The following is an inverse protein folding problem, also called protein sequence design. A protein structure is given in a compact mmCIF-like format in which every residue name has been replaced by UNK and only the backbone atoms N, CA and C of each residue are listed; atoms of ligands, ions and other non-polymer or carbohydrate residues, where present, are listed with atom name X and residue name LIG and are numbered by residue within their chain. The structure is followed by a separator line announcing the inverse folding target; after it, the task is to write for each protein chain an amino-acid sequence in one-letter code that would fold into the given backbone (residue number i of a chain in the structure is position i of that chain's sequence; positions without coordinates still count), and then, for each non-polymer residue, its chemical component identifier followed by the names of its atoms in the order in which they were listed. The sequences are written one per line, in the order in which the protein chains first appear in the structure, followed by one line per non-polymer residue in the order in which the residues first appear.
data_IF_991135651093
#
_entry.id   IF_991135651093
#
_cell.length_a   1.000
_cell.length_b   1.000
_cell.length_c   1.000
_cell.angle_alpha   90.00
_cell.angle_beta   90.00
_cell.angle_gamma   90.00
#
_symmetry.space_group_name_H-M   'P 1'
#
loop_
_entity.id
_entity.type
_entity.pdbx_description
1 polymer ?
#
# COMPACT_ATOMS: atom_id res chain seq x y z
N UNK A 1 -12.23 -7.25 -10.49
CA UNK A 1 -11.17 -5.63 -9.96
C UNK A 1 -11.24 -6.47 -8.22
N UNK A 2 -9.96 -6.43 -7.55
CA UNK A 2 -9.33 -6.65 -6.45
C UNK A 2 -9.45 -5.17 -5.84
N UNK A 3 -10.20 -5.47 -4.59
CA UNK A 3 -9.57 -3.49 -3.85
C UNK A 3 -9.14 -4.30 -2.49
N UNK A 4 -7.76 -3.47 -1.87
CA UNK A 4 -6.74 -4.02 -1.20
C UNK A 4 -7.67 -3.29 0.16
N UNK A 5 -8.28 -3.71 1.07
CA UNK A 5 -8.84 -3.85 2.50
C UNK A 5 -7.78 -4.03 3.82
N UNK A 6 -7.40 -2.70 4.29
CA UNK A 6 -7.04 -2.86 5.42
C UNK A 6 -7.78 -2.89 6.76
N UNK A 7 -9.11 -2.25 6.90
CA UNK A 7 -9.63 -1.92 8.38
C UNK A 7 -9.73 -0.66 8.24
N UNK A 8 -8.49 0.21 7.71
CA UNK A 8 -9.05 1.98 7.74
C UNK A 8 -10.19 2.84 7.24
N UNK A 9 -10.13 3.85 7.39
CA UNK A 9 -11.40 4.33 6.92
C UNK A 9 -11.42 4.19 5.44
N UNK A 10 -10.09 4.90 4.79
CA UNK A 10 -9.94 4.78 3.03
C UNK A 10 -10.43 3.79 2.54
N UNK A 11 -9.72 2.34 3.33
CA UNK A 11 -9.79 1.27 2.19
C UNK A 11 -11.07 1.17 1.86
N UNK A 12 -11.98 1.06 3.70
CA UNK A 12 -13.70 1.07 3.72
C UNK A 12 -14.35 1.57 2.57
N UNK A 13 -13.74 2.56 2.95
CA UNK A 13 -14.68 3.71 2.21
C UNK A 13 -14.42 3.81 0.58
N UNK A 14 -12.72 3.07 -0.34
CA UNK A 14 -13.25 2.91 -1.56
C UNK A 14 -14.00 1.68 -1.78
N UNK A 15 -13.77 1.11 -0.91
CA UNK A 15 -14.45 -0.43 -1.42
C UNK A 15 -15.95 0.09 -1.14
N UNK A 16 -16.84 0.67 -0.69
CA UNK A 16 -18.10 1.32 -0.65
C UNK A 16 -18.52 1.82 -1.73
N UNK A 17 -17.34 2.60 -2.20
CA UNK A 17 -17.82 3.65 -3.53
C UNK A 17 -17.25 2.58 -5.11
N UNK A 18 -16.23 2.14 -4.58
CA UNK A 18 -16.21 1.26 -6.18
C UNK A 18 -17.24 -0.08 -6.48
N UNK A 19 -18.01 -0.18 -5.24
CA UNK A 19 -19.01 -1.12 -5.29
C UNK A 19 -20.50 -0.66 -5.17
N UNK A 20 -20.07 0.63 -4.77
CA UNK A 20 -21.74 1.26 -5.65
C UNK A 20 -21.94 1.95 -6.85
N UNK A 21 -20.17 2.03 -7.57
CA UNK A 21 -20.47 2.54 -8.64
C UNK A 21 -20.22 1.40 -9.99
N UNK A 22 -19.58 0.22 -9.53
CA UNK A 22 -19.74 -0.59 -10.31
C UNK A 22 -20.46 -2.10 -10.37
N UNK A 23 -21.32 -2.46 -9.38
CA UNK A 23 -22.49 -3.34 -9.13
C UNK A 23 -23.34 -3.18 -10.12
N UNK A 24 -24.03 -1.71 -10.88
CA UNK A 24 -24.81 -2.33 -11.68
C UNK A 24 -24.42 -2.32 -13.20
N UNK A 25 -22.66 -1.81 -13.07
CA UNK A 25 -22.26 -2.17 -14.34
C UNK A 25 -21.79 -3.87 -14.62
N UNK A 26 -22.07 -4.57 -13.13
CA UNK A 26 -21.90 -6.05 -13.09
C UNK A 26 -20.32 -6.08 -13.07
N UNK A 27 -19.52 -5.47 -12.96
CA UNK A 27 -18.50 -5.62 -12.86
C UNK A 27 -17.90 -6.45 -11.20
N UNK A 28 -17.22 -7.67 -11.38
CA UNK A 28 -17.44 -8.19 -10.06
C UNK A 28 -15.75 -7.94 -9.18
N UNK A 29 -16.29 -7.69 -8.44
CA UNK A 29 -15.41 -7.08 -7.05
C UNK A 29 -15.04 -7.58 -6.24
N UNK A 30 -13.84 -8.21 -5.04
CA UNK A 30 -13.57 -8.94 -4.47
C UNK A 30 -12.81 -7.90 -3.74
N UNK A 31 -12.43 -8.65 -2.38
CA UNK A 31 -12.01 -7.32 -1.35
C UNK A 31 -10.63 -8.97 -0.83
N UNK A 32 -9.38 -7.57 -0.65
CA UNK A 32 -8.31 -8.54 -0.15
C UNK A 32 -7.68 -7.65 0.89
N UNK A 33 -7.46 -8.67 2.19
CA UNK A 33 -6.63 -8.45 3.23
C UNK A 33 -5.40 -8.93 3.38
N UNK A 34 -4.60 -8.33 4.00
CA UNK A 34 -3.19 -8.67 4.50
C UNK A 34 -3.05 -8.88 5.95
N UNK A 35 -3.24 -10.17 6.79
CA UNK A 35 -2.81 -10.08 8.16
C UNK A 35 -1.21 -10.43 8.20
N UNK A 36 -0.77 -8.56 8.65
CA UNK A 36 0.56 -8.66 9.03
C UNK A 36 1.29 -9.48 9.76
N UNK A 37 0.24 -9.75 11.27
CA UNK A 37 0.73 -10.10 12.61
C UNK A 37 1.07 -9.61 12.96
N UNK A 38 0.78 -8.09 13.70
CA UNK A 38 0.78 -7.39 14.49
C UNK A 38 -0.53 -7.45 15.40
N UNK A 39 0.01 -7.88 16.73
CA UNK A 39 -0.58 -8.12 17.75
C UNK A 39 -1.45 -6.81 18.55
N UNK A 40 -2.92 -7.33 18.65
CA UNK A 40 -2.99 -6.08 19.56
C UNK A 40 -3.90 -4.85 18.00
N UNK A 41 -3.61 -5.01 16.85
CA UNK A 41 -3.84 -4.37 16.13
C UNK A 41 -4.68 -4.90 15.22
N UNK A 42 -3.93 -5.56 14.67
CA UNK A 42 -4.56 -6.35 13.22
C UNK A 42 -5.98 -6.87 12.50
N UNK A 43 -6.43 -7.60 14.37
CA UNK A 43 -7.63 -8.44 14.78
C UNK A 43 -8.84 -7.13 14.37
N UNK A 44 -8.67 -6.13 14.81
CA UNK A 44 -9.94 -5.18 14.94
C UNK A 44 -10.22 -4.67 13.28
N UNK A 45 -8.86 -4.46 13.20
CA UNK A 45 -8.75 -4.22 11.31
C UNK A 45 -9.83 -5.03 10.48
N UNK A 46 -9.59 -6.60 10.61
CA UNK A 46 -9.79 -7.26 9.96
C UNK A 46 -10.88 -7.84 10.12
N UNK A 47 -12.02 -7.87 11.45
CA UNK A 47 -13.17 -7.42 12.35
C UNK A 47 -13.83 -6.29 11.29
N UNK A 48 -13.55 -5.07 11.17
CA UNK A 48 -13.95 -4.29 10.74
C UNK A 48 -14.47 -4.23 8.87
N UNK A 49 -13.40 -4.90 8.42
CA UNK A 49 -13.01 -5.26 7.14
C UNK A 49 -13.78 -6.54 6.64
N UNK A 50 -14.02 -7.77 7.80
CA UNK A 50 -15.07 -8.70 7.29
C UNK A 50 -16.68 -8.18 7.33
N UNK A 51 -16.97 -6.99 8.54
CA UNK A 51 -18.10 -6.66 8.51
C UNK A 51 -18.91 -5.84 7.31
N UNK A 52 -18.02 -4.84 7.08
CA UNK A 52 -18.46 -4.25 6.08
C UNK A 52 -18.13 -5.41 4.54
N UNK A 53 -17.40 -5.81 4.65
CA UNK A 53 -17.71 -6.80 3.24
C UNK A 53 -18.89 -7.71 3.15
N UNK A 54 -18.89 -7.93 4.39
CA UNK A 54 -20.54 -8.86 4.49
C UNK A 54 -21.80 -8.11 4.47
N UNK A 55 -21.74 -6.44 4.77
CA UNK A 55 -22.84 -6.08 4.50
C UNK A 55 -22.85 -5.33 2.99
N UNK A 56 -21.72 -5.62 2.26
CA UNK A 56 -21.72 -5.28 0.88
C UNK A 56 -22.22 -5.90 0.19
N UNK A 57 -22.11 -7.78 0.67
CA UNK A 57 -21.85 -8.86 -0.36
C UNK A 57 -20.96 -8.88 -1.25
N UNK A 58 -19.76 -8.48 -0.37
CA UNK A 58 -18.20 -8.62 -1.46
C UNK A 58 -17.71 -9.97 -0.60
N UNK A 59 -17.45 -10.97 -1.95
CA UNK A 59 -16.10 -11.85 -1.46
C UNK A 59 -15.16 -11.10 -0.78
N UNK A 60 -14.13 -12.02 0.52
CA UNK A 60 -13.44 -11.38 1.61
C UNK A 60 -11.84 -12.19 0.98
N UNK A 61 -11.32 -12.33 0.57
CA UNK A 61 -10.11 -13.14 1.18
C UNK A 61 -8.95 -12.30 1.66
N UNK A 62 -8.37 -13.19 2.72
CA UNK A 62 -7.33 -12.79 3.91
C UNK A 62 -6.61 -14.09 3.98
N UNK A 63 -5.03 -12.81 3.40
CA UNK A 63 -3.71 -13.55 3.00
C UNK A 63 -2.73 -13.03 4.75
N UNK A 64 -1.99 -13.92 5.08
CA UNK A 64 -1.31 -14.04 6.18
C UNK A 64 0.40 -13.93 5.39
N UNK A 65 1.27 -13.09 6.49
CA UNK A 65 2.32 -12.84 6.19
C UNK A 65 3.09 -14.44 6.71
N UNK A 66 2.52 -15.06 8.18
CA UNK A 66 2.82 -16.16 8.71
C UNK A 66 2.84 -17.63 7.70
N UNK A 67 1.60 -17.13 6.63
CA UNK A 67 1.10 -18.26 5.57
C UNK A 67 2.36 -17.90 4.36
N UNK A 68 2.23 -16.91 3.81
CA UNK A 68 3.04 -16.33 2.57
C UNK A 68 4.86 -16.57 2.46
N UNK A 69 4.77 -15.92 3.73
CA UNK A 69 7.03 -15.60 4.41
C UNK A 69 7.35 -16.35 5.42
N UNK A 70 6.69 -17.44 6.38
CA UNK A 70 6.72 -18.28 7.36
C UNK A 70 6.85 -17.43 9.28
N UNK A 71 6.64 -16.33 8.77
CA UNK A 71 7.00 -15.03 10.18
C UNK A 71 5.59 -14.21 9.90
N UNK A 72 5.14 -13.81 11.34
CA UNK A 72 4.53 -12.34 11.28
C UNK A 72 5.25 -11.01 11.66
N UNK A 73 4.85 -9.80 11.12
CA UNK A 73 5.72 -8.84 11.16
C UNK A 73 6.25 -8.48 12.31
N UNK A 74 5.66 -8.60 13.23
CA UNK A 74 6.07 -8.46 14.79
C UNK A 74 7.81 -9.52 15.17
N UNK A 75 7.49 -10.91 15.01
CA UNK A 75 8.63 -11.96 14.83
C UNK A 75 9.95 -11.46 14.13
N UNK A 76 9.08 -11.39 12.68
CA UNK A 76 10.63 -10.46 11.73
C UNK A 76 11.26 -9.25 12.48
N UNK A 77 10.47 -8.28 13.22
CA UNK A 77 11.17 -7.18 13.65
C UNK A 77 11.92 -7.68 14.87
N UNK A 78 11.39 -8.11 15.81
CA UNK A 78 12.27 -8.83 16.52
C UNK A 78 13.35 -9.92 16.28
N UNK A 79 13.45 -10.18 15.30
CA UNK A 79 14.73 -11.01 14.81
C UNK A 79 15.55 -10.23 13.96
N UNK A 80 15.25 -8.90 13.67
CA UNK A 80 16.01 -8.21 12.70
C UNK A 80 16.49 -6.45 13.50
N UNK A 81 16.94 -6.80 14.74
CA UNK A 81 16.33 -5.27 15.52
C UNK A 81 17.33 -4.21 14.62
N UNK A 82 18.48 -4.82 14.23
CA UNK A 82 19.84 -4.12 13.76
C UNK A 82 19.37 -3.95 12.51
N UNK A 83 18.08 -4.02 11.97
CA UNK A 83 17.96 -3.75 10.29
C UNK A 83 18.38 -2.38 9.69
N UNK A 84 18.66 -2.34 8.78
CA UNK A 84 19.07 -0.64 8.24
C UNK A 84 17.96 -0.03 7.64
N UNK A 85 16.73 -0.73 7.24
CA UNK A 85 15.47 -0.31 7.31
C UNK A 85 14.08 -0.11 8.62
N UNK A 86 13.51 1.05 8.19
CA UNK A 86 12.50 1.17 8.86
C UNK A 86 11.33 0.03 9.09
N UNK A 87 10.91 0.17 10.30
CA UNK A 87 9.50 -1.05 10.31
C UNK A 87 8.63 -0.81 8.94
N UNK A 88 8.13 0.10 9.20
CA UNK A 88 6.94 0.43 7.96
C UNK A 88 7.56 0.31 6.36
N UNK A 89 9.43 0.50 6.11
CA UNK A 89 9.40 0.31 4.85
C UNK A 89 9.77 -1.41 4.57
N UNK A 90 10.19 -2.36 5.60
CA UNK A 90 10.14 -3.95 5.96
C UNK A 90 8.84 -4.03 5.92
N UNK A 91 7.44 -3.41 6.13
CA UNK A 91 6.08 -3.68 5.94
C UNK A 91 5.40 -3.70 5.13
N UNK A 92 5.78 -2.38 4.24
CA UNK A 92 5.62 -1.96 3.10
C UNK A 92 6.05 -2.86 2.09
N UNK A 93 7.38 -3.73 1.95
CA UNK A 93 8.24 -4.19 1.23
C UNK A 93 6.94 -5.98 0.94
N UNK A 94 6.78 -6.39 1.75
CA UNK A 94 6.16 -7.47 1.86
C UNK A 94 4.47 -7.67 1.90
N UNK A 95 3.81 -6.55 2.09
CA UNK A 95 2.06 -6.08 2.56
C UNK A 95 2.24 -5.60 0.89
N UNK A 96 2.87 -5.26 -0.05
CA UNK A 96 2.73 -5.09 -1.51
C UNK A 96 2.34 -6.08 -2.60
N UNK A 97 3.58 -7.43 -1.66
CA UNK A 97 3.74 -8.32 -2.82
C UNK A 97 2.41 -9.39 -2.09
N UNK A 98 2.25 -9.21 -0.75
CA UNK A 98 0.89 -10.30 -0.14
C UNK A 98 -0.73 -9.85 -1.08
N UNK A 99 -0.65 -8.27 -1.57
CA UNK A 99 -1.78 -7.88 -2.01
C UNK A 99 -1.80 -8.67 -3.50
N UNK A 100 -0.82 -8.38 -4.11
CA UNK A 100 -0.34 -8.96 -5.75
C UNK A 100 -0.79 -10.18 -5.26
N UNK A 101 -0.46 -11.07 -4.64
CA UNK A 101 -0.31 -12.64 -4.63
C UNK A 101 -1.72 -12.99 -4.25
N UNK A 102 -2.92 -12.41 -3.59
CA UNK A 102 -4.24 -12.23 -2.76
C UNK A 102 -5.05 -11.46 -4.28
N UNK A 103 -4.71 -10.96 -5.28
CA UNK A 103 -5.39 -10.26 -6.01
C UNK A 103 -4.83 -11.49 -7.44
N UNK A 104 -3.74 -11.34 -7.76
CA UNK A 104 -3.49 -12.80 -8.78
C UNK A 104 -4.35 -14.44 -8.42
N UNK A 105 -4.56 -14.95 -6.85
CA UNK A 105 -4.99 -15.68 -6.69
C UNK A 105 -6.69 -15.50 -6.98
N UNK A 106 -7.22 -14.39 -6.41
CA UNK A 106 -8.33 -14.16 -6.72
C UNK A 106 -8.65 -13.80 -8.09
N UNK A 107 -7.68 -13.63 -9.30
CA UNK A 107 -7.47 -13.77 -10.72
C UNK A 107 -8.25 -12.61 -10.89
N UNK A 108 -7.94 -11.40 -10.01
CA UNK A 108 -8.38 -9.99 -10.23
C UNK A 108 -7.07 -9.59 -11.24
N UNK A 109 -7.79 -8.60 -12.49
CA UNK A 109 -6.50 -8.27 -13.53
C UNK A 109 -6.00 -6.72 -12.81
N UNK A 110 -6.88 -6.32 -11.91
CA UNK A 110 -6.21 -4.78 -11.37
C UNK A 110 -6.92 -4.86 -9.85
N UNK A 111 -5.71 -4.21 -9.02
CA UNK A 111 -5.85 -4.06 -7.85
C UNK A 111 -6.12 -2.45 -7.40
N UNK A 112 -7.08 -2.06 -6.55
CA UNK A 112 -7.13 -0.63 -6.60
C UNK A 112 -7.06 -0.37 -5.10
N UNK A 113 -6.13 0.44 -4.54
CA UNK A 113 -5.82 0.55 -3.63
C UNK A 113 -6.33 2.47 -2.83
N UNK A 114 -6.30 2.59 -1.54
CA UNK A 114 -7.22 3.84 -1.39
C UNK A 114 -6.26 5.05 -0.65
N UNK A 115 -4.84 5.13 -1.56
CA UNK A 115 -3.65 6.17 -1.33
C UNK A 115 -4.81 7.03 -1.66
N UNK A 116 -4.72 8.13 -1.07
CA UNK A 116 -5.39 9.60 -1.32
C UNK A 116 -4.33 10.78 -1.63
N UNK A 117 -4.96 12.25 -2.02
CA UNK A 117 -3.44 12.97 -2.57
C UNK A 117 -2.77 13.10 -1.53
N UNK A 118 -3.05 12.96 -0.41
CA UNK A 118 -2.07 13.46 0.75
C UNK A 118 -1.19 12.21 1.00
N UNK A 119 -1.46 11.13 0.93
CA UNK A 119 -0.32 9.91 0.61
C UNK A 119 0.44 10.05 -0.75
N UNK A 120 -0.06 10.70 -1.93
CA UNK A 120 0.58 11.15 -2.85
C UNK A 120 1.50 11.62 -2.64
N UNK A 121 1.09 13.10 -2.71
CA UNK A 121 2.28 14.04 -1.92
C UNK A 121 3.50 14.04 -1.20
N UNK A 122 2.89 13.77 -0.26
CA UNK A 122 3.81 13.10 0.66
C UNK A 122 4.83 12.01 0.43
N UNK A 123 4.28 11.03 -0.73
CA UNK A 123 5.43 9.71 -0.96
C UNK A 123 6.19 10.50 -1.83
N UNK A 124 5.84 11.76 -2.85
CA UNK A 124 6.24 12.51 -3.83
C UNK A 124 7.53 13.63 -2.95
N UNK A 125 7.20 13.93 -2.16
CA UNK A 125 8.44 14.99 -1.53
C UNK A 125 9.32 13.97 -0.39
N UNK A 126 8.74 12.75 -0.42
CA UNK A 126 10.10 11.89 0.68
C UNK A 126 10.70 11.76 -0.47
N UNK A 127 10.20 10.77 -1.65
CA UNK A 127 11.38 10.27 -2.66
C UNK A 127 12.08 11.67 -2.89
N UNK A 128 11.96 12.93 -3.51
CA UNK A 128 12.44 14.09 -3.61
C UNK A 128 13.68 14.34 -1.98
N UNK A 129 13.40 13.81 -1.17
CA UNK A 129 14.07 14.64 -0.19
C UNK A 129 15.42 13.09 0.39
N UNK A 130 14.92 11.97 -0.31
CA UNK A 130 15.98 11.03 -0.19
C UNK A 130 16.73 10.76 -1.68
N UNK A 131 16.64 12.09 -2.84
CA UNK A 131 17.66 11.87 -3.85
C UNK A 131 16.89 10.63 -4.62
N UNK A 132 15.99 9.47 -4.55
CA UNK A 132 15.10 8.64 -5.45
C UNK A 132 14.41 9.11 -6.56
N UNK A 133 15.49 9.48 -7.57
CA UNK A 133 14.65 9.80 -9.01
C UNK A 133 14.09 8.51 -9.62
N UNK A 134 14.64 7.08 -9.36
CA UNK A 134 13.95 5.86 -9.95
C UNK A 134 12.54 5.70 -9.06
N UNK A 135 12.23 6.26 -8.32
CA UNK A 135 11.11 5.79 -7.45
C UNK A 135 9.33 6.65 -7.91
N UNK A 136 10.62 7.68 -8.22
CA UNK A 136 9.20 8.79 -8.77
C UNK A 136 8.46 8.04 -9.83
N UNK A 137 9.30 7.73 -10.85
CA UNK A 137 8.89 6.59 -12.32
C UNK A 137 7.21 5.88 -11.68
N UNK A 138 7.66 5.09 -10.37
CA UNK A 138 6.63 4.47 -9.68
C UNK A 138 5.26 4.99 -9.01
N UNK A 139 4.96 6.42 -8.98
CA UNK A 139 4.29 7.57 -8.48
C UNK A 139 3.20 7.82 -10.28
N UNK A 140 3.60 6.97 -11.15
CA UNK A 140 2.99 7.43 -12.49
C UNK A 140 1.67 6.69 -12.57
N UNK A 141 0.50 7.16 -12.51
CA UNK A 141 -0.55 6.45 -12.41
C UNK A 141 -1.05 5.73 -13.78
N UNK A 142 -0.35 5.92 -15.01
CA UNK A 142 -0.27 5.00 -16.04
C UNK A 142 1.03 3.88 -15.79
N UNK A 143 2.08 3.96 -14.81
CA UNK A 143 2.83 3.32 -14.60
C UNK A 143 2.12 1.66 -15.15
N UNK A 144 2.56 1.03 -15.68
CA UNK A 144 2.11 -0.57 -15.59
C UNK A 144 3.01 -1.14 -15.93
N UNK A 145 3.83 -1.93 -15.40
CA UNK A 145 5.25 -3.11 -15.66
C UNK A 145 4.40 -4.09 -16.25
N UNK A 146 4.33 -4.43 -17.29
CA UNK A 146 3.50 -6.04 -17.67
C UNK A 146 4.22 -7.14 -17.20
N UNK A 147 5.66 -7.02 -16.83
CA UNK A 147 5.88 -7.98 -16.08
C UNK A 147 4.99 -8.73 -14.36
N UNK A 148 4.16 -7.50 -14.13
CA UNK A 148 3.22 -7.86 -12.42
C UNK A 148 1.96 -8.40 -13.58
N UNK A 149 1.40 -9.24 -12.44
CA UNK A 149 0.58 -9.78 -13.24
C UNK A 149 -0.97 -9.09 -12.97
N UNK A 150 -0.90 -7.77 -12.32
CA UNK A 150 -2.28 -7.15 -11.38
C UNK A 150 -1.43 -5.97 -11.78
N UNK A 151 -2.39 -5.40 -12.21
CA UNK A 151 -2.16 -3.55 -12.25
C UNK A 151 -2.45 -2.97 -11.00
N UNK A 152 -2.32 -1.94 -10.72
CA UNK A 152 -2.08 -1.11 -9.89
C UNK A 152 -3.16 -0.22 -10.21
N UNK A 153 -4.03 0.47 -9.34
CA UNK A 153 -5.07 1.74 -9.31
C UNK A 153 -4.81 2.53 -8.40
N UNK A 154 -5.14 3.63 -8.04
CA UNK A 154 -5.07 4.56 -7.36
C UNK A 154 -6.61 5.40 -7.15
N UNK A 155 -7.50 4.94 -7.11
CA UNK A 155 -9.27 6.16 -7.36
C UNK A 155 -9.05 7.34 -6.32
N UNK A 156 -8.51 7.37 -5.25
CA UNK A 156 -8.94 8.45 -4.33
C UNK A 156 -7.63 9.24 -4.55
N UNK A 157 -6.41 9.22 -5.52
CA UNK A 157 -5.36 10.02 -5.84
C UNK A 157 -5.43 11.28 -5.67
N UNK A 158 -6.41 11.77 -6.44
CA UNK A 158 -7.06 13.31 -5.97
C UNK A 158 -7.89 13.88 -5.13
N UNK A 159 -8.30 13.10 -4.36
CA UNK A 159 -9.31 13.37 -2.90
C UNK A 159 -8.44 13.63 -1.73
N UNK A 160 -8.78 14.52 -0.94
CA UNK A 160 -7.82 14.86 0.25
C UNK A 160 -8.47 13.89 1.28
N UNK A 161 -7.28 13.49 2.05
CA UNK A 161 -7.63 12.61 3.28
C UNK A 161 -8.51 12.48 4.10
N UNK A 162 -9.01 14.62 4.49
CA UNK A 162 -10.40 14.77 5.07
C UNK A 162 -11.65 14.41 4.49
N UNK A 163 -11.53 14.37 3.46
CA UNK A 163 -13.04 13.94 2.38
C UNK A 163 -13.43 12.61 2.37
N UNK A 164 -12.10 11.70 2.41
CA UNK A 164 -12.29 10.39 2.54
C UNK A 164 -12.95 9.96 4.38
N UNK A 165 -12.51 11.04 5.07
CA UNK A 165 -12.43 10.55 6.75
C UNK A 165 -14.05 11.10 6.81
N UNK A 166 -14.37 12.45 6.15
CA UNK A 166 -15.98 13.00 6.46
C UNK A 166 -16.78 11.83 5.57
N UNK A 167 -16.36 11.47 4.48
CA UNK A 167 -17.31 9.98 3.62
C UNK A 167 -17.58 9.04 5.12
N UNK A 168 -16.68 8.48 5.42
CA UNK A 168 -16.54 7.39 5.77
C UNK A 168 -17.46 7.38 7.44
N UNK A 169 -17.30 8.73 8.09
CA UNK A 169 -17.80 8.96 9.14
C UNK A 169 -19.60 9.19 8.93
N UNK A 170 -20.11 10.31 7.65
CA UNK A 170 -20.90 9.98 7.42
C UNK A 170 -22.12 8.89 6.90
N UNK A 171 -21.16 8.37 6.41
CA UNK A 171 -21.30 6.81 5.58
C UNK A 171 -22.10 5.91 6.89
N UNK A 172 -21.24 6.11 7.84
CA UNK A 172 -21.34 5.16 9.43
C UNK A 172 -20.44 3.65 9.11
N UNK A 173 -19.80 3.62 8.22
CA UNK A 173 -18.16 3.17 8.52
C UNK A 173 -17.71 2.96 9.18
N UNK A 174 -17.82 1.49 9.92
CA UNK A 174 -17.18 1.33 11.39
C UNK A 174 -15.45 0.95 10.19
N UNK A 175 -14.66 1.76 11.13
CA UNK A 175 -12.77 1.36 10.95
C UNK A 175 -12.13 1.67 11.82
N UNK A 176 -11.19 1.32 11.97
CA UNK A 176 -10.22 0.85 12.78
C UNK A 176 -9.56 2.25 13.19
N UNK A 177 -9.60 2.95 14.53
CA UNK A 177 -8.84 4.60 14.35
C UNK A 177 -7.85 4.77 15.03
N UNK A 178 -7.39 3.04 15.97
CA UNK A 178 -5.81 2.98 16.37
C UNK A 178 -4.80 2.76 15.51
N UNK A 179 -3.56 3.48 15.38
CA UNK A 179 -2.31 3.77 14.52
C UNK A 179 -1.50 2.72 15.07
N UNK A 180 -0.94 2.04 13.85
CA UNK A 180 -0.51 0.70 14.23
C UNK A 180 0.90 1.43 15.11
N UNK A 181 1.51 0.54 15.96
CA UNK A 181 2.60 0.43 16.84
C UNK A 181 3.97 1.11 15.83
N UNK A 182 4.08 0.20 15.03
CA UNK A 182 5.37 0.52 14.46
C UNK A 182 5.13 1.97 13.64
N UNK A 183 3.72 3.05 13.48
CA UNK A 183 4.08 4.21 12.51
C UNK A 183 4.76 5.14 12.89
N UNK A 184 5.29 5.40 14.13
CA UNK A 184 6.29 6.84 14.46
C UNK A 184 7.39 6.56 13.94
N UNK A 185 8.26 6.01 13.41
CA UNK A 185 9.57 5.51 13.27
C UNK A 185 9.31 6.47 11.44
N UNK A 186 10.12 7.53 11.41
CA UNK A 186 10.01 8.28 10.10
C UNK A 186 10.02 9.06 9.64
N UNK A 187 10.45 9.88 8.82
CA UNK A 187 10.26 11.43 8.22
C UNK A 187 8.33 11.04 7.53
N UNK A 188 7.53 10.23 7.45
CA UNK A 188 6.54 10.36 6.96
C UNK A 188 5.43 11.54 7.52
N UNK A 189 5.35 11.15 9.23
CA UNK A 189 5.22 12.26 10.26
C UNK A 189 5.09 13.64 9.78
N UNK A 190 6.76 13.96 9.92
CA UNK A 190 7.45 15.53 9.82
C UNK A 190 6.79 15.89 8.53
N UNK A 191 6.96 15.36 7.03
CA UNK A 191 6.06 15.47 5.75
C UNK A 191 4.81 16.06 6.22
N UNK A 192 3.96 14.61 6.38
CA UNK A 192 2.63 15.15 6.42
C UNK A 192 2.01 16.72 7.14
N UNK A 193 2.88 16.78 8.62
CA UNK A 193 2.57 18.15 9.31
C UNK A 193 3.26 18.93 8.09
N UNK A 194 4.36 19.19 7.97
CA UNK A 194 4.36 20.43 6.58
C UNK A 194 3.44 20.63 5.79
N UNK A 195 3.10 19.61 5.44
CA UNK A 195 1.97 19.83 3.72
C UNK A 195 0.90 20.18 4.70
N UNK A 196 0.30 19.67 5.54
CA UNK A 196 -1.22 20.72 6.00
C UNK A 196 -0.30 21.58 6.41
N UNK A 197 0.27 21.88 7.05
CA UNK A 197 0.52 23.19 7.43
C UNK A 197 0.63 23.88 6.33
N UNK A 198 1.60 23.72 5.44
CA UNK A 198 0.81 24.70 4.01
C UNK A 198 -0.34 24.42 3.54
N UNK A 199 -1.48 23.45 3.67
CA UNK A 199 -2.63 23.45 2.73
C UNK A 199 -3.32 24.53 3.63
N UNK A 200 -3.46 24.68 4.93
CA UNK A 200 -3.82 25.81 6.02
C UNK A 200 -3.57 27.22 5.44
N UNK A 201 -2.03 27.60 4.80
CA UNK A 201 -2.15 28.65 4.65
C UNK A 201 -2.12 29.52 3.03
N UNK A 202 -2.36 28.14 2.66
CA UNK A 202 -2.22 28.23 1.15
C UNK A 202 -2.86 27.36 0.34
N UNK A 203 -4.15 27.24 0.16
CA UNK A 203 -5.14 26.15 0.40
C UNK A 203 -5.31 25.73 -1.49
N UNK A 204 -5.00 24.83 -1.66
CA UNK A 204 -4.97 23.87 -2.85
C UNK A 204 -3.72 23.69 -3.00
N UNK A 205 -2.65 24.31 -2.46
CA UNK A 205 -1.63 23.80 -3.04
C UNK A 205 -0.82 22.05 -2.56
N UNK A 206 -2.07 21.51 -2.31
CA UNK A 206 -1.48 20.12 -2.29
C UNK A 206 -1.74 19.29 -3.74
N UNK A 207 -2.92 19.90 -4.43
CA UNK A 207 -3.59 19.71 -5.83
C UNK A 207 -2.52 20.29 -6.60
N UNK A 208 -2.20 21.47 -6.60
CA UNK A 208 -0.83 22.23 -7.38
C UNK A 208 0.14 21.37 -7.06
N UNK A 209 1.14 20.55 -6.18
CA UNK A 209 1.77 19.56 -5.99
C UNK A 209 1.53 18.26 -6.73
N UNK A 210 0.42 18.06 -6.31
CA UNK A 210 0.26 16.88 -7.65
C UNK A 210 0.35 16.70 -9.41
N UNK A 211 -0.38 17.99 -9.64
CA UNK A 211 -0.08 17.97 -10.79
C UNK A 211 1.34 18.78 -11.19
N UNK A 212 2.06 19.36 -11.23
CA UNK A 212 4.12 19.57 -10.60
C UNK A 212 4.49 18.34 -10.86
N UNK A 213 4.05 17.44 -9.77
CA UNK A 213 4.72 16.09 -9.61
C UNK A 213 4.49 14.76 -10.92
N UNK A 214 3.07 15.13 -11.65
CA UNK A 214 2.49 14.55 -12.96
C UNK A 214 3.26 14.66 -13.83
N UNK A 215 3.68 15.92 -14.01
CA UNK A 215 4.58 17.04 -15.32
C UNK A 215 5.95 16.36 -15.11
N UNK A 216 6.33 16.33 -13.26
CA UNK A 216 7.78 15.76 -13.46
C UNK A 216 8.40 14.44 -14.05
N UNK A 217 7.36 13.81 -13.28
CA UNK A 217 7.26 12.24 -13.62
C UNK A 217 6.86 11.72 -14.80
N UNK A 218 5.97 12.27 -15.72
CA UNK A 218 6.08 12.29 -17.40
C UNK A 218 6.95 12.59 -18.29
N UNK A 219 7.89 13.42 -17.79
CA UNK A 219 8.96 13.40 -18.52
C UNK A 219 10.34 12.88 -18.28
N UNK A 220 10.30 12.08 -17.20
CA UNK A 220 11.39 10.70 -16.51
C UNK A 220 10.93 9.38 -16.65
N UNK A 221 9.32 9.09 -17.09
CA UNK A 221 8.84 7.83 -16.95
C UNK A 221 9.32 7.30 -18.54
N UNK A 222 9.66 8.08 -19.65
CA UNK A 222 10.23 8.13 -20.82
C UNK A 222 11.86 7.61 -20.84
N UNK A 223 12.43 7.56 -19.77
CA UNK A 223 13.61 7.07 -19.32
C UNK A 223 14.33 5.83 -18.76
N UNK A 224 13.31 5.16 -17.86
CA UNK A 224 13.87 4.44 -17.25
C UNK A 224 13.64 2.82 -18.16
N UNK A 225 14.40 2.25 -18.94
CA UNK A 225 14.50 1.45 -20.24
C UNK A 225 15.14 -0.17 -19.25
N UNK A 226 15.00 0.16 -17.78
CA UNK A 226 15.20 -0.68 -17.06
C UNK A 226 13.83 -2.15 -17.48
N UNK A 227 14.22 -2.78 -18.39
CA UNK A 227 13.80 -4.38 -18.27
C UNK A 227 13.59 -5.26 -16.86
N UNK A 228 12.65 -4.66 -16.76
CA UNK A 228 12.16 -5.84 -15.05
C UNK A 228 12.93 -7.05 -15.56
N UNK A 229 13.60 -7.71 -14.25
CA UNK A 229 14.13 -9.21 -14.93
C UNK A 229 13.26 -10.14 -13.90
N UNK A 230 13.80 -11.26 -13.92
CA UNK A 230 12.40 -12.02 -13.04
C UNK A 230 13.83 -12.48 -11.73
N UNK A 231 13.49 -12.79 -10.87
CA UNK A 231 13.90 -12.94 -9.25
C UNK A 231 13.91 -14.19 -9.71
N UNK A 232 16.07 -14.55 -9.27
CA UNK A 232 16.07 -15.84 -9.39
C UNK A 232 15.50 -16.68 -8.51
N UNK A 233 15.26 -16.62 -7.69
CA UNK A 233 14.69 -17.43 -6.28
C UNK A 233 13.22 -17.53 -6.34
N UNK A 234 12.45 -16.48 -6.69
CA UNK A 234 10.91 -16.38 -6.56
C UNK A 234 10.15 -16.38 -7.90
N UNK A 235 11.34 -16.10 -9.05
CA UNK A 235 10.76 -16.21 -10.31
C UNK A 235 9.50 -14.30 -10.62
N UNK A 236 9.21 -13.69 -9.45
CA UNK A 236 8.31 -12.58 -9.60
C UNK A 236 9.49 -11.29 -9.99
N UNK A 237 8.95 -10.44 -10.53
CA UNK A 237 9.05 -9.38 -11.25
C UNK A 237 10.49 -8.52 -10.08
N UNK A 238 11.74 -8.24 -10.44
CA UNK A 238 12.73 -7.76 -10.25
C UNK A 238 13.68 -6.69 -10.84
N UNK A 239 14.22 -5.46 -10.17
CA UNK A 239 14.75 -5.00 -10.99
C UNK A 239 16.39 -5.12 -10.32
N UNK A 240 16.68 -6.18 -9.79
CA UNK A 240 18.29 -6.85 -9.48
C UNK A 240 18.00 -8.60 -9.43
N UNK A 241 18.82 -9.35 -9.32
CA UNK A 241 18.98 -10.52 -9.41
C UNK A 241 18.26 -11.31 -8.04
N UNK A 242 18.13 -11.22 -7.19
CA UNK A 242 16.76 -10.90 -6.28
C UNK A 242 15.98 -10.00 -5.67
N UNK A 243 14.67 -9.96 -5.63
CA UNK A 243 13.85 -9.20 -5.80
C UNK A 243 13.60 -8.65 -3.71
N UNK A 244 13.36 -7.34 -3.66
CA UNK A 244 13.09 -6.66 -2.30
C UNK A 244 12.96 -8.14 -1.01
N UNK A 245 11.57 -8.75 -1.22
CA UNK A 245 11.25 -9.37 -0.46
C UNK A 245 12.32 -10.76 -0.67
N UNK A 246 12.74 -11.28 -1.27
CA UNK A 246 13.68 -12.39 -1.32
C UNK A 246 15.32 -12.03 -0.26
N UNK A 247 15.40 -10.93 -0.25
CA UNK A 247 17.00 -10.08 0.12
C UNK A 247 16.49 -10.02 1.89
N UNK A 248 15.29 -9.48 1.98
CA UNK A 248 15.07 -9.30 3.28
C UNK A 248 14.31 -10.41 3.92
N UNK A 249 13.95 -11.44 3.10
CA UNK A 249 13.67 -12.62 3.95
C UNK A 249 14.60 -13.84 4.40
N UNK A 250 16.02 -13.37 3.49
CA UNK A 250 16.93 -13.84 3.63
C UNK A 250 17.88 -13.45 4.87
N UNK A 251 17.80 -12.42 5.24
CA UNK A 251 18.24 -11.37 6.00
C UNK A 251 17.63 -11.87 7.76
N UNK A 252 16.06 -12.09 7.18
CA UNK A 252 15.65 -12.92 8.32
C UNK A 252 15.57 -14.09 8.64
N UNK A 253 15.93 -14.88 8.00
CA UNK A 253 16.34 -16.33 8.22
C UNK A 253 17.60 -17.23 8.73
N UNK A 254 18.76 -15.52 8.41
CA UNK A 254 20.08 -15.78 8.96
C UNK A 254 20.11 -15.32 10.72
N UNK A 255 19.40 -14.45 10.85
CA UNK A 255 19.17 -14.30 12.21
C UNK A 255 18.68 -15.09 13.06
N UNK A 256 17.64 -16.09 12.58
CA UNK A 256 16.71 -16.87 13.24
C UNK A 256 18.14 -17.92 13.49
N UNK A 257 18.56 -18.56 12.34
CA UNK A 257 19.67 -19.49 12.52
C UNK A 257 20.94 -19.19 13.41
N UNK A 258 21.25 -17.73 13.76
CA UNK A 258 22.26 -17.45 14.71
C UNK A 258 21.54 -17.50 16.07
N UNK A 259 20.23 -17.56 16.57
CA UNK A 259 20.09 -17.31 17.93
C UNK A 259 20.22 -18.91 17.97
N UNK A 260 19.89 -19.89 17.48
CA UNK A 260 19.99 -20.85 17.55
C UNK A 260 20.89 -22.05 18.08
#
# INVERSE_FOLDING_TARGET
MAVAVSGGKDSLALLEVLVQLYRPRRVPIVAVSVDEGVAGYRDEALEHARAVCSRLEVDHTVVSYKELYGFSLDEALDWNEERDVSSCSFCGVFRRRAIDQAAAGAKATVVATAHNLDDYVQTFMMNLMHGDVARLGWLDPAYADSAFPVRRVKPFMEIYEEEVALYAYHSGIPFQSVSCPYMHEGLRSEVRDYLNAMEAGHPGIKNVLLSSSLDVISRYSGSSDKESTSCRNCGNPSSSDLCAVCKMKATVEEHVKSRD
#
